data_IF_077849639576
#
_entry.id   IF_077849639576
#
_cell.length_a   1.000
_cell.length_b   1.000
_cell.length_c   1.000
_cell.angle_alpha   90.00
_cell.angle_beta   90.00
_cell.angle_gamma   90.00
#
_symmetry.space_group_name_H-M   'P 1'
#
loop_
_entity.id
_entity.type
_entity.pdbx_description
1 polymer ?
#
# COMPACT_ATOMS: atom_id res chain seq x y z
N UNK A 1 7.72 -21.11 2.68
CA UNK A 1 6.50 -22.14 2.35
C UNK A 1 5.31 -22.23 3.12
N UNK A 2 4.80 -21.54 3.67
CA UNK A 2 3.56 -21.83 4.20
C UNK A 2 3.12 -23.05 4.51
N UNK A 3 3.16 -24.08 5.26
CA UNK A 3 3.14 -25.38 5.30
C UNK A 3 1.76 -25.98 5.43
N UNK A 4 1.26 -26.80 5.24
CA UNK A 4 -0.37 -27.03 5.32
C UNK A 4 -0.84 -27.04 6.60
N UNK A 5 -0.18 -27.14 7.56
CA UNK A 5 -0.35 -26.54 9.50
C UNK A 5 -0.17 -24.94 9.40
N UNK A 6 -0.11 -23.89 8.62
CA UNK A 6 -0.39 -22.84 8.85
C UNK A 6 -1.49 -22.43 8.51
N UNK A 7 -2.33 -22.87 7.28
CA UNK A 7 -3.88 -22.37 6.83
C UNK A 7 -4.70 -23.21 7.85
N UNK A 8 -4.50 -24.44 8.47
CA UNK A 8 -5.31 -24.95 9.50
C UNK A 8 -5.28 -24.45 10.79
N UNK A 9 -4.12 -24.29 11.23
CA UNK A 9 -3.99 -22.89 12.51
C UNK A 9 -4.89 -21.22 12.24
N UNK A 10 -4.98 -20.72 10.80
CA UNK A 10 -5.23 -19.48 10.22
C UNK A 10 -6.99 -19.79 10.61
N UNK A 11 -7.36 -20.75 10.07
CA UNK A 11 -9.13 -21.04 9.72
C UNK A 11 -9.43 -21.55 11.34
N UNK A 12 -8.70 -22.40 12.31
CA UNK A 12 -9.21 -22.53 13.65
C UNK A 12 -9.20 -21.49 14.24
N UNK A 13 -8.20 -20.21 13.97
CA UNK A 13 -7.78 -19.00 14.80
C UNK A 13 -8.90 -18.13 14.59
N UNK A 14 -9.54 -17.81 13.12
CA UNK A 14 -10.56 -17.17 13.39
C UNK A 14 -11.78 -17.46 13.34
N UNK A 15 -11.87 -18.92 13.33
CA UNK A 15 -13.26 -19.41 13.98
C UNK A 15 -13.79 -19.11 14.95
N UNK A 16 -12.42 -19.53 16.14
CA UNK A 16 -12.57 -19.24 17.34
C UNK A 16 -12.73 -17.48 17.55
N UNK A 17 -12.51 -17.01 16.76
CA UNK A 17 -13.09 -15.20 16.62
C UNK A 17 -14.19 -14.55 16.01
N UNK A 18 -15.22 -15.72 15.54
CA UNK A 18 -16.28 -15.48 15.64
C UNK A 18 -17.31 -14.68 16.41
N UNK A 19 -17.35 -15.42 17.49
CA UNK A 19 -18.21 -14.52 18.40
C UNK A 19 -17.77 -12.84 18.81
N UNK A 20 -16.68 -12.67 18.65
CA UNK A 20 -15.83 -11.02 18.68
C UNK A 20 -16.30 -10.49 17.37
N UNK A 21 -16.16 -11.00 16.34
CA UNK A 21 -16.82 -10.53 14.98
C UNK A 21 -18.20 -10.08 14.99
N UNK A 22 -19.16 -11.25 15.74
CA UNK A 22 -20.29 -10.57 16.14
C UNK A 22 -20.36 -9.23 16.76
N UNK A 23 -19.83 -9.48 17.51
CA UNK A 23 -19.53 -8.04 18.98
C UNK A 23 -19.51 -6.76 18.42
N UNK A 24 -18.41 -7.09 17.33
CA UNK A 24 -17.76 -5.71 16.99
C UNK A 24 -19.07 -5.36 15.61
N UNK A 25 -19.37 -6.56 14.87
CA UNK A 25 -20.38 -5.70 14.18
C UNK A 25 -21.82 -5.17 15.10
N UNK A 26 -21.89 -6.07 15.70
CA UNK A 26 -23.25 -4.62 16.85
C UNK A 26 -22.74 -4.01 17.83
N UNK A 27 -21.85 -3.34 17.99
CA UNK A 27 -21.12 -2.45 18.36
C UNK A 27 -20.91 -1.50 17.35
N UNK A 28 -20.44 -1.79 16.08
CA UNK A 28 -20.37 -1.20 14.92
C UNK A 28 -21.60 -0.17 14.41
N UNK A 29 -22.69 -0.67 14.61
CA UNK A 29 -24.10 -0.74 14.37
C UNK A 29 -24.77 0.12 15.42
N UNK A 30 -24.46 0.14 17.09
CA UNK A 30 -24.84 0.84 18.11
C UNK A 30 -24.07 2.57 17.77
N UNK A 31 -22.62 2.34 17.09
CA UNK A 31 -21.87 3.41 17.05
C UNK A 31 -22.59 4.46 16.07
N UNK A 32 -22.69 3.71 14.88
CA UNK A 32 -22.87 4.49 13.49
C UNK A 32 -24.64 5.05 13.69
N UNK A 33 -25.53 4.35 14.29
CA UNK A 33 -26.58 4.85 14.58
C UNK A 33 -26.38 6.01 15.48
N UNK A 34 -25.62 5.68 16.93
CA UNK A 34 -26.13 6.62 18.41
C UNK A 34 -24.88 8.33 17.78
N UNK A 35 -24.09 8.36 16.84
CA UNK A 35 -23.16 9.29 15.95
C UNK A 35 -24.53 9.83 14.99
N UNK A 36 -25.78 10.02 14.59
CA UNK A 36 -26.36 10.34 13.66
C UNK A 36 -25.44 10.63 12.07
N UNK A 37 -24.52 9.83 11.74
CA UNK A 37 -23.85 10.01 10.75
C UNK A 37 -24.48 10.09 9.33
N UNK A 38 -24.68 11.10 8.69
CA UNK A 38 -25.03 11.25 7.24
C UNK A 38 -23.91 10.42 6.04
N UNK A 39 -23.15 9.51 6.28
CA UNK A 39 -22.56 9.50 5.90
C UNK A 39 -21.05 8.27 6.25
N UNK A 40 -20.93 7.33 5.97
CA UNK A 40 -20.09 6.26 5.94
C UNK A 40 -18.80 6.28 4.85
N UNK A 41 -17.80 6.73 5.57
CA UNK A 41 -16.58 6.77 4.85
C UNK A 41 -15.65 5.25 5.60
N UNK A 42 -15.68 4.08 4.15
CA UNK A 42 -14.82 3.07 4.74
C UNK A 42 -13.35 2.71 4.04
N UNK A 43 -12.10 2.59 4.97
CA UNK A 43 -11.05 2.23 4.50
C UNK A 43 -10.99 0.77 4.23
N UNK A 44 -11.52 0.14 3.51
CA UNK A 44 -10.94 -1.16 3.44
C UNK A 44 -11.68 -1.84 4.60
N UNK A 45 -12.21 -1.68 5.45
CA UNK A 45 -12.58 -2.57 6.90
C UNK A 45 -13.96 -3.26 6.43
N UNK A 46 -14.09 -4.31 6.62
CA UNK A 46 -14.75 -5.47 6.25
C UNK A 46 -15.87 -5.75 6.65
N UNK A 47 -16.02 -5.37 7.95
CA UNK A 47 -17.05 -5.52 8.95
C UNK A 47 -17.73 -4.57 8.56
N UNK A 48 -17.52 -3.07 8.65
CA UNK A 48 -18.13 -1.88 8.05
C UNK A 48 -19.48 -2.00 6.90
N UNK A 49 -18.57 -3.12 6.01
CA UNK A 49 -19.60 -3.30 4.75
C UNK A 49 -20.90 -4.14 5.03
N UNK A 50 -20.44 -5.19 5.73
CA UNK A 50 -21.28 -6.45 6.82
C UNK A 50 -22.32 -5.78 7.79
N UNK A 51 -21.95 -4.91 8.34
CA UNK A 51 -22.86 -4.23 9.44
C UNK A 51 -23.95 -3.39 8.60
N UNK A 52 -23.26 -3.07 7.33
CA UNK A 52 -23.97 -1.83 7.06
C UNK A 52 -25.86 -2.53 6.08
N UNK A 53 -24.73 -3.70 5.50
CA UNK A 53 -25.44 -4.32 4.70
C UNK A 53 -26.89 -5.77 6.28
N UNK A 54 -26.15 -5.85 6.92
CA UNK A 54 -26.89 -6.92 7.76
C UNK A 54 -27.96 -5.88 8.61
N UNK A 55 -27.61 -4.74 8.86
CA UNK A 55 -28.82 -4.35 9.53
C UNK A 55 -29.50 -3.25 8.52
N UNK A 56 -29.11 -3.46 7.40
CA UNK A 56 -30.15 -2.39 6.25
C UNK A 56 -29.89 -0.81 6.49
N UNK A 57 -28.87 -0.55 6.66
CA UNK A 57 -28.68 0.83 7.10
C UNK A 57 -28.93 2.31 5.89
N UNK A 58 -29.80 3.00 6.17
CA UNK A 58 -29.65 4.02 4.86
C UNK A 58 -29.25 5.24 5.07
N UNK A 59 -27.68 4.67 4.95
CA UNK A 59 -26.76 6.28 5.22
C UNK A 59 -25.96 5.36 3.83
N UNK A 60 -25.73 6.38 3.47
CA UNK A 60 -24.60 6.44 1.82
C UNK A 60 -23.24 5.63 2.51
N UNK A 61 -22.25 4.87 1.90
CA UNK A 61 -20.96 4.68 2.29
C UNK A 61 -20.25 4.46 0.95
N UNK A 62 -19.08 5.43 1.30
CA UNK A 62 -17.85 5.65 0.35
C UNK A 62 -17.17 4.72 0.71
N UNK A 63 -16.60 3.46 0.03
CA UNK A 63 -15.10 3.03 0.30
C UNK A 63 -13.92 3.50 -0.34
N UNK A 64 -13.23 3.59 -0.04
CA UNK A 64 -11.86 4.29 -0.39
C UNK A 64 -10.50 3.17 -0.08
N UNK A 65 -10.17 2.70 -1.29
CA UNK A 65 -8.17 2.15 -1.22
C UNK A 65 -8.20 1.76 -2.91
N UNK A 66 -7.19 1.45 -2.42
CA UNK A 66 -6.07 1.39 -3.38
C UNK A 66 -6.83 -0.23 -4.54
N UNK A 67 -7.42 -1.29 -3.39
CA UNK A 67 -7.58 -2.62 -3.57
C UNK A 67 -9.12 -2.76 -4.71
N UNK A 68 -9.64 -1.59 -4.79
CA UNK A 68 -10.81 -1.36 -5.34
C UNK A 68 -10.23 -1.03 -7.01
N UNK A 69 -9.63 -0.92 -7.12
CA UNK A 69 -8.84 -0.71 -8.83
C UNK A 69 -8.78 -2.90 -9.14
N UNK A 70 -8.25 -3.40 -8.25
CA UNK A 70 -8.35 -4.34 -9.48
C UNK A 70 -9.63 -5.26 -9.22
N UNK A 71 -11.04 -4.63 -9.29
CA UNK A 71 -12.33 -4.94 -9.79
C UNK A 71 -12.46 -4.28 -11.05
N UNK A 72 -11.63 -2.91 -11.11
CA UNK A 72 -11.93 -2.19 -12.20
C UNK A 72 -11.76 -3.08 -13.75
N UNK A 73 -12.49 -3.19 -14.67
CA UNK A 73 -12.27 -3.39 -16.37
C UNK A 73 -11.01 -3.76 -16.69
N UNK A 74 -10.67 -2.20 -17.00
CA UNK A 74 -9.02 -1.72 -17.29
C UNK A 74 -7.85 -2.86 -16.46
N UNK A 75 -8.05 -2.87 -15.45
CA UNK A 75 -7.07 -3.08 -14.60
C UNK A 75 -6.74 -4.59 -15.03
N UNK A 76 -5.10 -4.87 -15.07
CA UNK A 76 -5.06 -6.10 -15.57
C UNK A 76 -4.08 -6.47 -14.41
N UNK A 77 -4.45 -7.65 -14.05
CA UNK A 77 -4.02 -8.99 -12.82
C UNK A 77 -2.84 -9.45 -13.55
N UNK A 78 -1.58 -9.63 -12.55
CA UNK A 78 -0.67 -10.32 -12.94
C UNK A 78 -0.57 -11.35 -13.47
N UNK A 79 -1.96 -12.40 -13.27
CA UNK A 79 -1.88 -13.73 -14.00
C UNK A 79 -1.44 -14.46 -13.25
N UNK A 80 -0.59 -14.51 -12.67
CA UNK A 80 0.68 -16.01 -12.13
C UNK A 80 0.20 -16.71 -11.05
N UNK A 81 -0.97 -15.88 -10.36
CA UNK A 81 -1.57 -17.53 -9.46
C UNK A 81 -3.00 -16.81 -9.44
N UNK A 82 -3.73 -17.46 -10.43
CA UNK A 82 -5.14 -16.96 -10.70
C UNK A 82 -5.76 -17.37 -9.42
N UNK A 83 -5.94 -18.49 -8.37
CA UNK A 83 -6.27 -18.82 -7.18
C UNK A 83 -6.57 -17.64 -6.06
N UNK A 84 -5.11 -17.36 -5.40
CA UNK A 84 -4.44 -15.92 -4.74
C UNK A 84 -5.12 -14.64 -5.23
N UNK A 85 -5.35 -14.19 -6.55
CA UNK A 85 -5.44 -13.00 -7.09
C UNK A 85 -7.29 -13.37 -7.26
N UNK A 86 -8.10 -14.23 -7.26
CA UNK A 86 -9.46 -14.81 -7.43
C UNK A 86 -9.70 -14.52 -5.90
N UNK A 87 -8.92 -14.85 -5.03
CA UNK A 87 -9.53 -14.55 -3.44
C UNK A 87 -9.28 -13.25 -3.36
N UNK A 88 -8.33 -12.88 -3.30
CA UNK A 88 -7.80 -11.22 -3.38
C UNK A 88 -9.09 -10.38 -4.01
N UNK A 89 -10.03 -10.67 -4.83
CA UNK A 89 -10.80 -9.94 -5.41
C UNK A 89 -11.86 -9.94 -4.72
N UNK A 90 -12.24 -11.33 -4.39
CA UNK A 90 -13.53 -11.78 -3.64
C UNK A 90 -13.49 -10.81 -2.39
N UNK A 91 -12.21 -11.06 -1.58
CA UNK A 91 -12.33 -10.29 -0.41
C UNK A 91 -12.61 -8.37 -0.87
N UNK A 92 -11.87 -8.55 -1.58
CA UNK A 92 -12.46 -6.87 -1.87
C UNK A 92 -13.66 -6.11 -2.16
N UNK A 93 -14.28 -7.38 -3.18
CA UNK A 93 -15.90 -7.31 -2.93
C UNK A 93 -16.86 -7.55 -1.81
N UNK A 94 -16.11 -8.11 -0.41
CA UNK A 94 -16.73 -8.01 1.22
C UNK A 94 -16.57 -7.07 1.55
N UNK A 95 -15.78 -6.07 1.41
CA UNK A 95 -14.93 -5.25 2.07
C UNK A 95 -16.04 -3.96 1.70
N UNK A 96 -16.43 -4.37 0.19
CA UNK A 96 -17.05 -3.00 -0.16
C UNK A 96 -18.51 -3.03 -0.20
N UNK A 97 -19.15 -4.30 0.46
CA UNK A 97 -20.97 -5.03 0.23
C UNK A 97 -21.80 -3.90 0.53
N UNK A 98 -22.26 -3.19 -0.76
CA UNK A 98 -23.66 -1.44 0.47
C UNK A 98 -23.00 -0.80 0.14
N UNK A 99 -21.68 -0.47 -0.26
CA UNK A 99 -20.68 0.75 -0.96
C UNK A 99 -21.88 1.38 -1.83
N UNK A 100 -22.25 2.54 -1.73
CA UNK A 100 -22.75 3.62 -2.88
C UNK A 100 -21.98 3.96 -3.53
N UNK A 101 -20.32 4.07 -3.55
CA UNK A 101 -19.10 4.35 -4.34
C UNK A 101 -17.85 3.68 -4.05
N UNK A 102 -17.01 3.47 -4.84
CA UNK A 102 -15.64 3.04 -4.26
C UNK A 102 -14.83 3.81 -5.07
N UNK A 103 -13.55 4.70 -3.92
CA UNK A 103 -12.52 5.23 -4.75
C UNK A 103 -11.59 4.55 -4.69
N UNK A 104 -11.08 3.94 -5.65
CA UNK A 104 -10.21 3.45 -6.22
C UNK A 104 -8.77 4.31 -6.90
N UNK A 105 -7.87 4.04 -5.69
CA UNK A 105 -6.71 4.93 -5.66
C UNK A 105 -5.69 4.04 -6.75
N UNK A 106 -5.36 4.79 -7.37
CA UNK A 106 -4.34 4.96 -8.47
C UNK A 106 -3.23 5.53 -8.99
N UNK A 107 -2.46 5.10 -9.26
CA UNK A 107 -1.11 5.54 -9.54
C UNK A 107 -0.88 6.90 -11.09
N UNK A 108 -2.09 5.80 -11.76
CA UNK A 108 -2.56 6.77 -13.14
C UNK A 108 -3.68 6.39 -13.28
N UNK A 109 -4.58 7.68 -14.33
CA UNK A 109 -5.81 8.00 -14.52
C UNK A 109 -6.52 6.38 -15.56
N UNK A 110 -7.66 6.13 -14.53
CA UNK A 110 -8.58 5.30 -15.71
C UNK A 110 -9.93 5.99 -15.80
N UNK A 111 -10.48 5.46 -16.55
CA UNK A 111 -12.45 6.12 -16.93
C UNK A 111 -12.98 5.29 -15.54
N UNK A 112 -14.12 6.32 -14.92
CA UNK A 112 -14.05 5.77 -14.44
C UNK A 112 -15.47 4.10 -14.62
N UNK A 113 -15.83 3.35 -13.80
CA UNK A 113 -16.92 2.33 -14.27
C UNK A 113 -18.08 3.00 -13.14
N UNK A 114 -19.20 3.09 -14.12
CA UNK A 114 -20.47 3.13 -13.23
C UNK A 114 -21.28 2.49 -13.25
N UNK A 115 -20.96 1.37 -13.83
CA UNK A 115 -21.76 -0.16 -13.63
C UNK A 115 -21.14 -0.64 -12.25
N UNK A 116 -20.02 -0.10 -11.57
CA UNK A 116 -19.44 -1.23 -10.78
C UNK A 116 -19.77 0.11 -8.98
N UNK A 117 -19.92 1.44 -9.44
CA UNK A 117 -19.40 2.19 -9.19
C UNK A 117 -18.10 2.58 -8.25
N UNK A 118 -17.29 2.90 -9.27
CA UNK A 118 -15.79 2.82 -9.23
C UNK A 118 -15.49 4.10 -9.64
N UNK A 119 -14.77 5.43 -8.87
CA UNK A 119 -14.01 6.63 -9.26
C UNK A 119 -12.76 5.90 -9.07
N UNK A 120 -12.51 6.53 -10.23
CA UNK A 120 -11.01 6.28 -9.85
C UNK A 120 -9.92 7.57 -9.31
N UNK A 121 -9.78 7.71 -8.18
CA UNK A 121 -9.08 8.67 -7.75
C UNK A 121 -7.68 8.29 -7.75
N UNK A 122 -6.63 10.19 -7.68
CA UNK A 122 -5.76 9.57 -6.87
C UNK A 122 -5.06 9.75 -5.53
N UNK A 123 -4.18 8.37 -5.21
CA UNK A 123 -3.54 8.35 -3.58
C UNK A 123 -3.70 9.42 -3.23
N UNK A 124 -3.84 9.01 -2.02
CA UNK A 124 -4.05 9.96 -0.69
C UNK A 124 -2.51 9.92 -0.26
N UNK A 125 -1.67 11.12 -0.70
CA UNK A 125 -0.32 11.09 0.25
C UNK A 125 -0.70 12.45 1.44
N UNK A 126 0.19 12.08 2.76
CA UNK A 126 0.65 12.71 3.60
C UNK A 126 1.09 14.19 3.23
N UNK A 127 0.46 15.39 3.83
CA UNK A 127 1.02 16.15 3.75
C UNK A 127 2.11 16.95 3.62
N UNK A 128 2.79 15.78 5.32
CA UNK A 128 4.48 15.68 5.05
C UNK A 128 5.51 15.57 3.47
N UNK A 129 4.49 14.69 2.71
CA UNK A 129 5.69 14.10 1.65
C UNK A 129 5.47 15.13 0.44
N UNK A 130 4.51 16.18 0.34
CA UNK A 130 4.53 17.37 -0.31
C UNK A 130 5.08 18.74 0.03
N UNK A 131 5.17 18.66 1.29
CA UNK A 131 5.81 19.64 1.75
C UNK A 131 7.54 19.40 2.62
N UNK A 132 8.04 18.13 2.41
CA UNK A 132 8.79 17.94 2.70
C UNK A 132 10.14 18.23 1.55
N UNK A 133 11.76 19.24 1.84
CA UNK A 133 11.91 19.75 0.81
C UNK A 133 12.54 18.50 0.64
N UNK A 134 13.33 18.17 -1.37
CA UNK A 134 13.44 16.95 -1.79
C UNK A 134 15.06 16.92 -1.85
N UNK A 135 16.05 16.22 -1.45
CA UNK A 135 17.52 16.88 -2.20
C UNK A 135 17.96 15.11 -2.74
N UNK A 136 19.19 15.53 -2.94
CA UNK A 136 20.05 13.73 -3.41
C UNK A 136 20.91 13.90 -2.56
N UNK A 137 20.98 12.42 -1.99
CA UNK A 137 21.67 12.07 -0.86
C UNK A 137 22.89 10.87 -1.58
N UNK A 138 23.75 10.54 -0.90
CA UNK A 138 24.72 9.14 -1.59
C UNK A 138 24.20 8.01 -0.96
N UNK A 139 22.81 7.53 -0.64
CA UNK A 139 22.24 6.64 -0.02
C UNK A 139 21.20 5.82 -1.03
N UNK A 140 21.36 4.90 -0.16
CA UNK A 140 20.02 4.08 -0.78
C UNK A 140 19.13 3.58 0.90
N UNK A 141 17.80 4.07 0.42
CA UNK A 141 16.94 3.53 1.36
C UNK A 141 15.95 2.40 1.10
N UNK A 142 15.67 1.89 2.23
CA UNK A 142 14.43 0.49 1.79
C UNK A 142 14.15 0.19 2.48
N UNK A 143 12.80 -0.18 2.93
CA UNK A 143 11.73 -0.88 3.84
C UNK A 143 11.45 -1.96 4.04
N UNK A 144 11.61 -3.11 4.93
CA UNK A 144 11.23 -4.29 4.91
C UNK A 144 10.26 -4.53 5.97
N UNK A 145 9.17 -5.27 5.63
CA UNK A 145 7.83 -6.01 5.80
C UNK A 145 8.04 -6.69 7.20
N UNK A 146 9.36 -7.72 6.66
CA UNK A 146 9.74 -8.76 7.63
C UNK A 146 11.30 -8.47 8.13
N UNK A 147 11.25 -9.58 8.95
CA UNK A 147 13.13 -9.51 9.25
C UNK A 147 13.87 -10.43 8.69
N UNK A 148 13.32 -11.19 7.93
CA UNK A 148 14.36 -12.34 6.84
C UNK A 148 14.63 -11.82 6.02
N UNK A 149 14.16 -10.11 5.82
CA UNK A 149 14.80 -9.86 4.09
C UNK A 149 16.69 -9.29 4.64
N UNK A 150 16.39 -8.36 5.91
CA UNK A 150 17.47 -7.94 6.66
C UNK A 150 19.07 -8.77 6.34
N UNK A 151 18.73 -10.02 6.00
CA UNK A 151 19.95 -11.47 6.00
C UNK A 151 20.14 -11.11 4.15
N UNK A 152 19.24 -10.65 2.93
CA UNK A 152 19.72 -10.29 1.96
C UNK A 152 19.87 -9.62 1.80
N UNK A 153 19.44 -8.39 2.53
CA UNK A 153 20.44 -6.99 2.55
C UNK A 153 21.69 -6.93 2.83
N UNK A 154 21.84 -7.37 4.50
CA UNK A 154 23.11 -7.91 4.58
C UNK A 154 24.07 -8.69 3.62
N UNK A 155 23.73 -9.68 3.33
CA UNK A 155 24.34 -10.76 2.27
C UNK A 155 24.82 -9.60 0.66
N UNK A 156 23.70 -9.29 0.30
CA UNK A 156 23.93 -8.05 -0.66
C UNK A 156 25.99 -7.27 -0.72
N UNK A 157 24.67 -6.35 0.70
CA UNK A 157 26.29 -5.50 1.54
C UNK A 157 27.88 -5.95 1.92
N UNK A 158 27.60 -6.87 1.73
CA UNK A 158 29.06 -7.67 2.30
C UNK A 158 29.72 -7.66 1.00
N UNK A 159 29.12 -7.73 0.30
CA UNK A 159 30.23 -8.16 -1.03
C UNK A 159 30.02 -6.29 -1.50
N UNK A 160 29.46 -5.59 -1.31
CA UNK A 160 29.36 -4.12 -1.76
C UNK A 160 29.69 -2.93 -0.32
N UNK A 161 30.46 -3.05 -0.04
CA UNK A 161 30.81 -2.62 1.61
C UNK A 161 31.26 -0.81 1.69
N UNK A 162 30.84 -0.61 0.02
CA UNK A 162 31.50 1.38 0.25
C UNK A 162 29.49 1.58 0.06
N UNK A 163 29.13 0.77 -0.39
CA UNK A 163 27.64 1.55 -0.47
C UNK A 163 26.40 1.81 0.24
N UNK A 164 26.48 3.26 0.72
CA UNK A 164 25.87 3.33 1.82
C UNK A 164 24.17 3.19 1.68
N UNK A 165 23.64 2.47 2.53
CA UNK A 165 22.21 1.60 3.02
C UNK A 165 21.97 2.05 4.71
N UNK A 166 20.37 2.34 4.05
CA UNK A 166 19.38 3.01 5.16
C UNK A 166 18.37 1.69 5.01
N UNK A 167 18.14 0.79 6.06
CA UNK A 167 16.73 0.20 5.87
C UNK A 167 15.89 0.41 7.15
N UNK A 168 14.68 0.63 7.13
CA UNK A 168 14.22 0.57 7.83
C UNK A 168 12.99 -0.75 8.26
N UNK A 169 12.55 -1.41 9.33
CA UNK A 169 11.70 -2.81 9.59
C UNK A 169 11.01 -2.23 10.83
N UNK A 170 9.91 -3.23 10.53
CA UNK A 170 8.60 -3.11 11.96
C UNK A 170 9.25 -4.07 12.98
N UNK A 171 10.29 -3.96 13.36
CA UNK A 171 10.89 -4.58 14.58
C UNK A 171 10.80 -3.47 16.04
N UNK A 172 10.02 -3.92 16.99
CA UNK A 172 9.36 -3.02 17.88
C UNK A 172 10.23 -3.02 18.76
N UNK A 173 10.92 -4.09 19.76
CA UNK A 173 11.88 -4.34 19.88
C UNK A 173 13.39 -4.31 19.90
N UNK A 174 13.49 -3.89 18.59
CA UNK A 174 14.92 -3.17 18.08
C UNK A 174 15.49 -1.75 18.62
N UNK A 175 16.59 -0.79 18.67
CA UNK A 175 16.76 0.09 19.04
C UNK A 175 16.39 0.59 18.07
N UNK A 176 16.56 2.18 17.56
CA UNK A 176 16.01 3.01 17.27
C UNK A 176 16.85 3.03 16.18
N UNK A 177 18.31 2.80 16.12
CA UNK A 177 19.06 2.66 14.67
C UNK A 177 20.00 1.48 15.62
N UNK A 178 20.47 0.75 14.47
CA UNK A 178 21.34 -0.38 14.61
C UNK A 178 22.34 -0.42 13.32
N UNK A 179 23.82 0.02 14.08
CA UNK A 179 24.83 0.12 12.68
C UNK A 179 25.38 -1.30 12.36
N UNK A 180 25.42 -1.53 11.91
CA UNK A 180 25.52 -3.11 11.37
C UNK A 180 27.39 -2.60 10.61
N UNK A 181 27.47 -1.74 10.48
CA UNK A 181 28.62 -0.93 10.08
C UNK A 181 28.90 0.69 10.00
N UNK A 182 29.84 0.80 8.92
CA UNK A 182 30.02 2.84 8.49
C UNK A 182 28.66 3.13 7.41
N UNK A 183 28.53 1.69 7.13
CA UNK A 183 27.72 2.51 5.64
C UNK A 183 26.28 1.50 5.52
N UNK A 184 26.02 0.60 6.79
CA UNK A 184 24.58 -0.23 6.75
C UNK A 184 24.46 0.14 7.93
N UNK A 185 23.11 1.04 7.83
CA UNK A 185 22.03 1.24 9.09
C UNK A 185 20.91 0.76 9.07
N UNK A 186 20.41 -0.21 9.81
CA UNK A 186 18.99 -0.41 10.19
C UNK A 186 17.98 0.48 11.19
N UNK A 187 16.78 0.79 10.65
CA UNK A 187 16.31 2.05 11.18
C UNK A 187 14.96 1.21 12.08
N UNK A 188 14.59 1.42 12.83
CA UNK A 188 13.20 0.99 13.66
C UNK A 188 12.34 2.36 12.72
N UNK A 189 10.82 1.86 12.49
CA UNK A 189 10.46 3.01 11.63
C UNK A 189 9.56 3.53 12.60
N UNK A 190 9.63 5.03 11.95
CA UNK A 190 9.51 5.88 12.24
C UNK A 190 9.31 7.34 11.36
N UNK A 191 8.19 7.29 11.69
CA UNK A 191 7.39 7.99 10.17
C UNK A 191 7.97 9.03 9.77
N UNK A 192 8.20 9.97 10.38
CA UNK A 192 8.80 11.49 10.10
C UNK A 192 10.61 11.23 9.82
N UNK A 193 11.31 10.50 10.66
CA UNK A 193 12.50 10.11 10.05
C UNK A 193 12.82 9.39 8.38
N UNK A 194 11.46 8.40 8.10
CA UNK A 194 11.34 7.71 7.43
C UNK A 194 10.97 9.10 5.88
N UNK A 195 9.72 9.60 5.97
CA UNK A 195 9.79 10.41 4.74
C UNK A 195 10.93 11.44 4.63
N UNK A 196 11.88 12.29 6.10
CA UNK A 196 12.54 12.78 5.29
C UNK A 196 13.91 12.07 4.89
N UNK A 197 14.23 10.88 5.01
CA UNK A 197 15.25 9.80 4.45
C UNK A 197 14.57 9.52 3.24
N UNK A 198 13.55 9.39 2.91
CA UNK A 198 13.07 8.92 1.75
C UNK A 198 12.91 10.20 0.71
N UNK A 199 12.90 11.72 1.51
CA UNK A 199 12.99 12.95 0.60
C UNK A 199 15.04 12.94 -0.16
N UNK A 200 15.69 12.70 0.70
CA UNK A 200 16.90 12.68 0.61
C UNK A 200 17.71 11.33 -0.28
N UNK A 201 16.77 10.25 -0.17
CA UNK A 201 17.44 8.67 -1.07
C UNK A 201 18.04 9.42 -2.37
N UNK A 202 18.67 8.53 -2.62
CA UNK A 202 19.04 8.63 -4.40
C UNK A 202 17.96 7.34 -5.13
N UNK A 203 17.80 6.46 -4.48
CA UNK A 203 16.85 5.07 -4.99
C UNK A 203 16.04 4.61 -3.63
N UNK A 204 15.09 4.10 -3.85
CA UNK A 204 14.28 3.57 -2.71
C UNK A 204 14.08 1.85 -2.81
N UNK A 205 14.05 0.92 -1.79
CA UNK A 205 14.11 -0.35 -2.00
C UNK A 205 12.56 -0.57 -1.30
N UNK A 206 11.10 -1.32 -1.22
CA UNK A 206 10.54 -2.05 -0.91
C UNK A 206 9.85 -2.98 -1.13
N UNK A 207 9.22 -3.62 0.13
CA UNK A 207 8.04 -4.71 -0.38
C UNK A 207 6.58 -4.80 -0.94
N UNK A 208 6.93 -3.57 -2.01
CA UNK A 208 5.93 -3.01 -2.71
C UNK A 208 4.19 -2.17 -2.17
N UNK A 209 4.71 -1.76 -0.72
CA UNK A 209 3.39 -1.34 -0.39
C UNK A 209 2.60 -0.13 -1.13
N UNK A 210 1.61 0.05 -1.67
CA UNK A 210 1.09 0.93 -2.29
C UNK A 210 1.51 2.63 -1.97
N UNK A 211 1.12 2.42 -0.49
CA UNK A 211 1.31 4.29 -0.27
C UNK A 211 2.64 4.62 -0.33
N UNK A 212 3.48 3.87 0.20
CA UNK A 212 4.78 4.32 -0.09
C UNK A 212 5.75 4.28 -1.45
N UNK A 213 5.33 3.39 -2.38
CA UNK A 213 5.44 3.64 -3.52
C UNK A 213 4.97 5.05 -3.81
N UNK A 214 3.72 5.25 -4.20
CA UNK A 214 3.27 6.31 -4.69
C UNK A 214 4.23 7.72 -3.82
N UNK A 215 4.33 7.61 -2.14
CA UNK A 215 5.13 8.89 -1.27
C UNK A 215 6.99 8.71 -2.45
N UNK A 216 7.39 7.61 -2.60
CA UNK A 216 8.34 7.87 -3.00
C UNK A 216 8.57 8.49 -4.69
N UNK A 217 7.19 7.94 -5.66
CA UNK A 217 6.98 8.78 -6.86
C UNK A 217 6.85 10.43 -6.81
N UNK A 218 6.24 10.39 -5.96
CA UNK A 218 5.62 11.94 -5.84
C UNK A 218 7.38 12.72 -5.74
N UNK A 219 8.04 12.23 -4.38
CA UNK A 219 9.46 12.80 -4.65
C UNK A 219 9.95 12.30 -5.47
N UNK A 220 10.30 11.79 -6.86
CA UNK A 220 10.70 11.46 -7.50
C UNK A 220 12.01 10.61 -7.57
N UNK A 221 11.78 9.40 -7.04
CA UNK A 221 12.69 8.46 -6.08
C UNK A 221 12.55 7.38 -7.06
N UNK A 222 13.24 6.34 -7.74
CA UNK A 222 13.23 5.49 -8.31
C UNK A 222 12.99 3.72 -7.37
N UNK A 223 12.24 2.90 -7.52
CA UNK A 223 11.58 2.17 -6.95
C UNK A 223 12.55 0.94 -7.15
N UNK A 224 12.86 0.02 -6.39
CA UNK A 224 12.92 -1.42 -6.20
C UNK A 224 11.48 -2.13 -5.58
N UNK A 225 10.82 -3.25 -6.42
CA UNK A 225 9.68 -3.54 -6.08
C UNK A 225 10.11 -5.38 -5.48
N UNK A 226 9.46 -5.27 -4.36
CA UNK A 226 9.87 -7.15 -3.78
C UNK A 226 8.71 -7.17 -3.26
N UNK A 227 8.03 -7.66 -4.02
CA UNK A 227 6.71 -8.29 -3.40
C UNK A 227 6.51 -9.70 -2.42
N UNK A 228 5.96 -9.79 -1.48
CA UNK A 228 5.99 -10.50 -0.21
C UNK A 228 4.63 -11.22 -0.43
N UNK A 229 3.79 -11.07 -0.97
CA UNK A 229 2.24 -11.50 -0.88
C UNK A 229 1.35 -10.85 -2.47
N UNK A 230 0.28 -11.62 -2.95
CA UNK A 230 -0.45 -11.56 -3.89
C UNK A 230 -0.72 -9.65 -4.50
N UNK A 231 -1.02 -9.65 -3.09
CA UNK A 231 -1.95 -7.78 -3.46
C UNK A 231 -0.30 -7.23 -3.61
N UNK A 232 0.55 -6.99 -2.99
CA UNK A 232 1.90 -6.53 -3.34
C UNK A 232 2.37 -6.92 -5.11
N UNK A 233 2.14 -8.12 -4.93
CA UNK A 233 2.39 -8.39 -6.79
C UNK A 233 1.84 -7.59 -7.75
N UNK A 234 0.16 -7.71 -7.37
CA UNK A 234 -0.46 -6.61 -8.01
C UNK A 234 -0.08 -5.27 -8.13
N UNK A 235 0.37 -5.00 -6.68
CA UNK A 235 1.02 -3.25 -6.81
C UNK A 235 2.17 -3.00 -7.63
N UNK A 236 3.15 -4.13 -7.48
CA UNK A 236 4.29 -4.17 -8.44
C UNK A 236 4.40 -3.98 -9.73
N UNK A 237 3.33 -5.36 -10.34
CA UNK A 237 3.24 -4.95 -11.77
C UNK A 237 2.33 -4.04 -12.10
N UNK A 238 1.73 -3.06 -11.83
CA UNK A 238 0.95 -2.05 -11.93
C UNK A 238 2.18 -0.36 -11.75
N UNK A 239 3.00 -0.70 -11.04
CA UNK A 239 3.85 0.30 -10.70
C UNK A 239 4.91 -0.25 -12.14
N UNK A 240 5.25 -1.24 -12.14
CA UNK A 240 6.16 -1.44 -13.54
C UNK A 240 5.88 -1.39 -14.81
N UNK A 241 4.83 -1.39 -14.61
CA UNK A 241 3.74 -0.63 -16.31
C UNK A 241 3.95 0.62 -16.49
N UNK A 242 3.96 1.29 -15.25
CA UNK A 242 3.96 2.75 -15.34
C UNK A 242 5.35 3.31 -15.16
N UNK A 243 6.15 2.54 -15.53
CA UNK A 243 7.92 2.42 -15.02
C UNK A 243 8.18 3.47 -13.86
N UNK A 244 7.12 3.38 -12.69
CA UNK A 244 7.68 3.45 -11.77
C UNK A 244 9.07 3.16 -10.71
N UNK A 245 8.59 1.64 -11.23
CA UNK A 245 9.89 1.22 -10.35
C UNK A 245 10.08 -0.54 -11.11
N UNK A 246 11.24 -1.11 -10.74
CA UNK A 246 11.56 -2.63 -11.20
C UNK A 246 11.53 -3.45 -10.11
N UNK A 247 10.39 -4.38 -10.43
CA UNK A 247 10.12 -6.01 -9.94
C UNK A 247 11.67 -6.19 -9.57
N UNK A 248 11.68 -7.10 -8.78
CA UNK A 248 12.55 -8.08 -8.31
C UNK A 248 12.13 -8.87 -7.06
N UNK A 249 12.75 -9.74 -7.05
CA UNK A 249 12.85 -11.33 -6.03
C UNK A 249 13.11 -11.36 -4.43
N UNK A 250 14.40 -10.43 -5.22
CA UNK A 250 15.12 -10.02 -3.39
C UNK A 250 15.28 -8.55 -3.60
N UNK A 251 16.28 -8.02 -2.82
CA UNK A 251 17.13 -7.10 -2.47
C UNK A 251 18.31 -6.83 -2.97
N UNK A 252 18.06 -7.19 -4.47
CA UNK A 252 19.28 -7.04 -5.76
C UNK A 252 19.64 -4.91 -5.90
N UNK A 253 20.43 -4.80 -5.28
CA UNK A 253 20.48 -3.58 -5.04
C UNK A 253 21.55 -2.87 -6.18
N UNK A 254 21.68 -3.86 -6.79
CA UNK A 254 22.67 -3.47 -8.50
C UNK A 254 21.31 -3.60 -9.66
N UNK A 255 20.42 -4.03 -9.63
CA UNK A 255 19.22 -3.99 -10.54
C UNK A 255 18.53 -2.42 -10.13
N UNK A 256 18.41 -1.83 -8.89
CA UNK A 256 18.17 -0.76 -8.29
C UNK A 256 18.94 0.31 -8.76
N UNK A 257 20.32 -0.06 -8.59
CA UNK A 257 20.85 1.21 -9.36
C UNK A 257 20.83 1.37 -10.32
N UNK A 258 20.87 0.63 -11.60
CA UNK A 258 20.80 0.45 -13.10
C UNK A 258 19.58 0.64 -13.37
N UNK A 259 18.56 0.50 -12.78
CA UNK A 259 16.70 1.29 -13.38
C UNK A 259 17.00 2.69 -12.93
N UNK A 260 17.63 3.41 -11.28
CA UNK A 260 17.78 4.11 -11.25
C UNK A 260 18.82 5.29 -11.93
N UNK A 261 19.90 4.75 -12.80
CA UNK A 261 20.70 5.46 -13.64
C UNK A 261 19.66 6.03 -14.54
N UNK A 262 18.92 5.38 -15.53
CA UNK A 262 18.16 5.55 -16.69
C UNK A 262 16.70 6.41 -16.32
N UNK A 263 16.72 6.62 -14.57
CA UNK A 263 14.74 6.84 -13.85
C UNK A 263 14.43 8.33 -14.51
N UNK A 264 13.61 8.46 -14.77
CA UNK A 264 13.27 10.14 -15.86
C UNK A 264 12.30 10.33 -14.22
N UNK A 265 12.08 11.32 -13.52
CA UNK A 265 10.75 11.98 -12.68
C UNK A 265 9.46 11.71 -13.24
N UNK A 266 8.19 11.17 -13.18
CA UNK A 266 7.25 10.95 -12.98
C UNK A 266 6.64 12.42 -13.03
N UNK A 267 6.62 12.86 -13.93
CA UNK A 267 5.81 14.65 -13.90
C UNK A 267 4.11 14.02 -13.87
N UNK A 268 3.56 13.15 -14.75
CA UNK A 268 2.35 12.98 -14.97
C UNK A 268 2.19 12.69 -13.61
N UNK A 269 2.10 12.28 -12.92
CA UNK A 269 1.55 11.33 -11.60
C UNK A 269 1.64 12.35 -10.70
N UNK A 270 2.77 13.33 -10.61
CA UNK A 270 2.28 14.05 -9.64
C UNK A 270 1.35 15.57 -10.06
N UNK A 271 1.36 15.85 -11.71
CA UNK A 271 -0.02 16.47 -11.90
C UNK A 271 -1.38 15.53 -11.76
N UNK A 272 -1.16 14.18 -12.05
CA UNK A 272 -2.23 13.34 -11.40
C UNK A 272 -2.85 13.48 -9.78
N UNK A 273 -1.55 13.74 -8.88
CA UNK A 273 -1.62 13.66 -7.69
C UNK A 273 -2.35 14.95 -6.94
N UNK A 274 -2.12 16.04 -7.75
CA UNK A 274 -2.27 17.14 -7.31
C UNK A 274 -3.67 18.06 -7.50
N UNK A 275 -4.53 16.98 -8.06
CA UNK A 275 -5.89 17.20 -7.86
C UNK A 275 -6.80 15.91 -6.83
N UNK A 276 -5.83 15.33 -6.54
CA UNK A 276 -6.52 14.30 -4.99
C UNK A 276 -7.72 15.04 -4.38
N UNK A 277 -7.18 15.95 -3.86
CA UNK A 277 -8.35 16.51 -2.96
C UNK A 277 -9.46 17.12 -3.66
N UNK A 278 -9.79 17.30 -4.66
CA UNK A 278 -10.62 17.84 -5.18
C UNK A 278 -11.27 16.49 -6.32
N UNK A 279 -10.94 16.12 -6.71
CA UNK A 279 -11.46 14.86 -7.53
C UNK A 279 -12.03 13.54 -6.01
N UNK A 280 -11.36 13.72 -5.13
CA UNK A 280 -12.02 12.50 -3.80
C UNK A 280 -13.10 13.63 -2.87
N UNK A 281 -12.46 14.50 -3.09
CA UNK A 281 -14.45 15.75 -2.20
C UNK A 281 -15.16 15.66 -3.17
N UNK A 282 -15.34 15.76 -4.63
CA UNK A 282 -16.33 15.93 -5.66
C UNK A 282 -16.68 14.65 -5.65
N UNK A 283 -16.20 13.07 -5.35
CA UNK A 283 -16.34 11.83 -5.71
C UNK A 283 -17.40 11.45 -4.39
N UNK A 284 -16.82 12.12 -3.39
CA UNK A 284 -17.94 11.83 -2.10
C UNK A 284 -19.11 12.94 -2.18
N UNK A 285 -19.27 13.62 -2.52
CA UNK A 285 -20.03 15.30 -2.49
C UNK A 285 -21.49 14.26 -3.51
N UNK A 286 -20.96 13.92 -4.76
CA UNK A 286 -21.95 13.34 -5.21
C UNK A 286 -22.73 11.87 -4.82
N UNK A 287 -22.24 11.46 -3.56
CA UNK A 287 -22.85 9.96 -3.36
C UNK A 287 -23.80 10.59 -2.37
N UNK A 288 -24.23 11.96 -1.76
CA UNK A 288 -25.57 12.32 -1.28
C UNK A 288 -26.53 12.17 -1.63
#
# INVERSE_FOLDING_TARGET
CPTRRSSDLFYSYNVALVPSYVASISMMHRVIKESGADLIINFYEVLCGITCKLFRMDIPMVCVAHQYLFLHPDFEMPGRALLPESMLKLFTRITCVGATAKLALSIRQYDDDEKQAIKVVPPLLRKEVKTTIRHHGDYIMGYMLNTGFAEDVRAWHAKHPHTHLHFFWDKTDAPEELKVDDTLTLHRLDDVKFLKMMAGCRAYATTAGFESVCEALYMGKPCMLIPAHVEQECNAVDAEREMAGVMSNDFDIDKLKAFAHDYEEDVEFRMWENHADSRIMAAIENTY
#
